data_IF_620658264963
#
_entry.id   IF_620658264963
#
_cell.length_a   1.000
_cell.length_b   1.000
_cell.length_c   1.000
_cell.angle_alpha   90.00
_cell.angle_beta   90.00
_cell.angle_gamma   90.00
#
_symmetry.space_group_name_H-M   'P 1'
#
loop_
_entity.id
_entity.type
_entity.pdbx_description
1 polymer ?
#
# COMPACT_ATOMS: atom_id res chain seq x y z
N UNK A 1 22.44 -28.10 28.72
CA UNK A 1 22.05 -27.83 27.21
C UNK A 1 21.74 -28.55 26.60
N UNK A 2 20.38 -29.12 25.97
CA UNK A 2 20.14 -29.73 25.02
C UNK A 2 19.81 -28.95 23.69
N UNK A 3 20.51 -29.07 22.60
CA UNK A 3 20.83 -28.20 21.41
C UNK A 3 19.34 -28.44 20.55
N UNK A 4 18.85 -27.96 19.88
CA UNK A 4 17.54 -28.27 19.46
C UNK A 4 18.14 -28.82 18.10
N UNK A 5 17.27 -30.40 17.74
CA UNK A 5 17.42 -31.01 16.85
C UNK A 5 17.40 -30.29 15.36
N UNK A 6 18.38 -30.20 14.60
CA UNK A 6 18.31 -29.44 13.62
C UNK A 6 17.23 -30.17 12.71
N UNK A 7 16.24 -30.88 12.50
CA UNK A 7 15.01 -31.18 12.03
C UNK A 7 14.05 -30.51 13.02
N UNK A 8 14.16 -30.33 13.78
CA UNK A 8 12.81 -29.26 14.75
C UNK A 8 13.35 -27.75 13.83
N UNK A 9 14.56 -27.29 13.71
CA UNK A 9 15.05 -25.97 12.65
C UNK A 9 14.05 -25.80 11.71
N UNK A 10 14.72 -26.93 11.30
CA UNK A 10 14.22 -27.19 9.74
C UNK A 10 12.51 -26.84 9.15
N UNK A 11 12.12 -27.77 10.45
CA UNK A 11 10.21 -27.39 10.15
C UNK A 11 9.90 -26.47 10.40
N UNK A 12 10.92 -25.54 11.64
CA UNK A 12 9.69 -24.00 11.90
C UNK A 12 10.31 -23.26 10.74
N UNK A 13 11.57 -23.35 9.87
CA UNK A 13 11.89 -22.90 8.86
C UNK A 13 10.61 -22.98 7.70
N UNK A 14 10.31 -23.87 7.44
CA UNK A 14 9.23 -24.70 6.70
C UNK A 14 7.79 -24.24 7.10
N UNK A 15 7.45 -23.92 8.02
CA UNK A 15 6.13 -23.32 8.24
C UNK A 15 6.30 -22.26 8.60
N UNK A 16 6.80 -20.90 8.63
CA UNK A 16 7.51 -20.04 8.44
C UNK A 16 7.17 -19.25 6.92
N UNK A 17 7.95 -20.12 5.97
CA UNK A 17 7.92 -19.86 4.60
C UNK A 17 6.35 -20.47 4.22
N UNK A 18 5.71 -21.32 4.22
CA UNK A 18 4.53 -21.37 3.84
C UNK A 18 3.45 -20.39 4.48
N UNK A 19 3.54 -19.96 5.63
CA UNK A 19 2.40 -19.22 6.53
C UNK A 19 2.79 -17.65 5.62
N UNK A 20 4.38 -17.30 5.67
CA UNK A 20 4.64 -15.96 4.66
C UNK A 20 3.83 -16.25 3.32
N UNK A 21 3.88 -17.31 2.40
CA UNK A 21 3.46 -17.80 1.15
C UNK A 21 1.75 -17.17 0.88
N UNK A 22 1.64 -17.71 2.89
CA UNK A 22 -0.12 -18.03 2.48
C UNK A 22 -0.50 -16.55 2.50
N UNK A 23 0.21 -15.63 3.54
CA UNK A 23 -0.03 -14.22 3.84
C UNK A 23 0.13 -13.20 2.66
N UNK A 24 1.50 -13.11 1.93
CA UNK A 24 0.95 -12.61 0.63
C UNK A 24 0.21 -13.41 -0.18
N UNK A 25 -0.21 -14.21 -0.94
CA UNK A 25 -1.43 -15.09 -1.65
C UNK A 25 -2.97 -14.39 -1.06
N UNK A 26 -3.11 -14.06 0.01
CA UNK A 26 -3.83 -13.03 0.81
C UNK A 26 -4.07 -12.17 0.59
N UNK A 27 -2.83 -11.47 0.52
CA UNK A 27 -2.77 -9.73 0.14
C UNK A 27 -2.86 -9.49 -1.39
N UNK A 28 -2.48 -10.47 -2.32
CA UNK A 28 -2.51 -10.52 -3.68
C UNK A 28 -4.18 -10.29 -4.05
N UNK A 29 -4.74 -11.57 -3.21
CA UNK A 29 -6.21 -11.48 -3.64
C UNK A 29 -7.42 -10.04 -3.35
N UNK A 30 -6.90 -9.51 -1.83
CA UNK A 30 -7.39 -8.43 -1.49
C UNK A 30 -7.30 -7.12 -2.37
N UNK A 31 -6.35 -7.04 -2.84
CA UNK A 31 -5.98 -6.02 -3.67
C UNK A 31 -6.93 -5.65 -4.55
N UNK A 32 -7.98 -6.21 -5.50
CA UNK A 32 -9.38 -5.85 -5.81
C UNK A 32 -10.81 -5.30 -4.78
N UNK A 33 -10.21 -5.61 -4.10
CA UNK A 33 -11.36 -5.10 -2.50
C UNK A 33 -10.83 -3.64 -2.48
N UNK A 34 -9.44 -3.24 -2.39
CA UNK A 34 -8.78 -1.83 -1.95
C UNK A 34 -9.87 -1.09 -2.98
N UNK A 35 -10.11 -0.99 -3.97
CA UNK A 35 -10.25 -0.50 -5.69
C UNK A 35 -11.97 -0.56 -5.61
N UNK A 36 -12.24 -1.51 -4.33
CA UNK A 36 -13.97 -1.21 -4.59
C UNK A 36 -14.22 -0.77 -3.15
N UNK A 37 -13.79 -0.76 -1.97
CA UNK A 37 -14.17 -0.16 -0.59
C UNK A 37 -13.59 1.04 -0.67
N UNK A 38 -12.86 1.47 -1.08
CA UNK A 38 -12.06 3.14 -0.87
C UNK A 38 -13.02 3.68 -1.22
N UNK A 39 -13.92 4.40 -2.39
CA UNK A 39 -14.59 4.98 -3.13
C UNK A 39 -16.15 5.34 -1.74
N UNK A 40 -16.40 3.95 -1.25
CA UNK A 40 -17.51 4.07 -0.29
C UNK A 40 -16.99 3.97 1.08
N UNK A 41 -16.07 4.70 1.36
CA UNK A 41 -15.87 5.01 3.06
C UNK A 41 -16.78 5.66 3.04
N UNK A 42 -17.51 6.57 4.08
CA UNK A 42 -17.83 7.99 4.26
C UNK A 42 -16.76 8.89 5.13
N UNK A 43 -17.70 9.94 5.23
CA UNK A 43 -16.76 11.18 5.87
C UNK A 43 -16.26 11.09 6.86
N UNK A 44 -16.95 10.18 7.91
CA UNK A 44 -16.57 9.96 9.23
C UNK A 44 -15.96 9.20 9.48
N UNK A 45 -15.77 8.13 8.38
CA UNK A 45 -14.43 7.34 8.31
C UNK A 45 -13.21 8.14 8.45
N UNK A 46 -13.41 9.04 7.59
CA UNK A 46 -11.93 10.25 7.57
C UNK A 46 -11.37 10.75 8.75
N UNK A 47 -12.29 10.69 9.49
CA UNK A 47 -11.74 11.28 10.68
C UNK A 47 -11.08 10.25 11.79
N UNK A 48 -11.10 8.90 11.61
CA UNK A 48 -10.37 7.97 12.36
C UNK A 48 -9.31 7.71 12.37
N UNK A 49 -8.33 7.35 13.34
CA UNK A 49 -6.81 6.45 13.33
C UNK A 49 -7.11 5.53 12.23
N UNK A 50 -8.13 4.79 11.71
CA UNK A 50 -7.90 3.23 11.42
C UNK A 50 -7.78 4.11 9.14
N UNK A 51 -8.28 5.61 9.19
CA UNK A 51 -7.96 6.37 8.29
C UNK A 51 -6.50 6.79 8.01
N UNK A 52 -6.57 7.26 9.03
CA UNK A 52 -4.95 7.59 9.05
C UNK A 52 -3.55 6.72 8.70
N UNK A 53 -3.91 5.64 9.45
CA UNK A 53 -3.14 4.15 9.31
C UNK A 53 -3.08 4.16 7.72
N UNK A 54 -4.28 4.09 7.17
CA UNK A 54 -4.17 3.38 5.63
C UNK A 54 -3.84 4.92 4.83
N UNK A 55 -4.00 5.90 4.88
CA UNK A 55 -3.62 7.18 4.13
C UNK A 55 -2.25 6.78 4.32
N UNK A 56 -1.01 6.75 5.12
CA UNK A 56 0.46 6.57 5.54
C UNK A 56 0.75 5.28 4.95
N UNK A 57 0.07 4.23 4.66
CA UNK A 57 0.19 3.04 3.72
C UNK A 57 0.27 3.77 2.35
N UNK A 58 -0.62 4.43 1.70
CA UNK A 58 -0.88 5.06 0.52
C UNK A 58 -0.03 5.93 0.23
N UNK A 59 0.75 7.01 0.57
CA UNK A 59 2.07 7.26 0.69
C UNK A 59 3.10 6.50 1.00
N UNK A 60 3.50 5.38 1.93
CA UNK A 60 4.45 4.85 1.62
C UNK A 60 4.57 4.01 0.10
N UNK A 61 3.67 3.81 -0.67
CA UNK A 61 3.79 3.07 -1.69
C UNK A 61 3.87 3.90 -2.76
N UNK A 62 3.45 5.31 -2.79
CA UNK A 62 3.88 6.60 -3.57
C UNK A 62 5.05 6.25 -4.51
N UNK A 63 5.10 6.03 -5.63
CA UNK A 63 6.66 5.81 -5.91
C UNK A 63 7.17 7.69 -6.41
N UNK A 64 8.59 7.86 -6.49
CA UNK A 64 9.05 9.29 -6.93
C UNK A 64 8.73 9.52 -8.33
N UNK A 65 7.95 8.73 -9.18
CA UNK A 65 7.18 8.93 -10.27
C UNK A 65 5.92 9.61 -9.53
N UNK A 66 5.25 9.84 -8.52
CA UNK A 66 4.67 10.44 -7.87
C UNK A 66 3.15 9.36 -8.60
N UNK A 67 3.64 8.30 -9.23
CA UNK A 67 2.33 7.20 -9.21
C UNK A 67 1.85 6.22 -8.31
N UNK A 68 1.55 5.56 -8.51
CA UNK A 68 1.92 3.99 -7.14
C UNK A 68 1.37 2.55 -8.27
N UNK A 69 1.98 1.55 -8.15
CA UNK A 69 1.81 0.30 -8.17
C UNK A 69 0.97 -0.20 -8.02
N UNK A 70 0.22 -1.16 -9.01
CA UNK A 70 -1.33 -1.73 -8.75
C UNK A 70 -0.91 -3.10 -7.56
N UNK A 71 -2.20 -3.13 -8.02
CA UNK A 71 -2.51 -4.78 -7.07
C UNK A 71 -2.39 -4.60 -5.69
N UNK A 72 -1.92 -3.43 -4.85
CA UNK A 72 -1.57 -3.15 -3.41
C UNK A 72 -3.17 -3.01 -2.39
N UNK A 73 -2.80 -3.96 -1.17
CA UNK A 73 -3.87 -3.95 -0.62
C UNK A 73 -4.01 -3.05 0.73
N UNK A 74 -3.84 -1.65 0.38
CA UNK A 74 -3.45 -0.52 0.99
C UNK A 74 -3.83 -0.62 2.95
N UNK A 75 -5.15 -1.17 3.15
CA UNK A 75 -5.54 -1.69 4.46
C UNK A 75 -4.63 -2.36 5.41
N UNK A 76 -3.46 -3.54 4.46
CA UNK A 76 -3.24 -4.46 4.83
C UNK A 76 -2.31 -3.83 6.20
N UNK A 77 -2.30 -4.52 7.50
CA UNK A 77 -0.99 -4.46 8.40
C UNK A 77 -0.05 -4.82 8.05
N UNK A 78 1.43 -3.61 7.92
CA UNK A 78 2.47 -3.96 7.57
C UNK A 78 3.46 -4.69 8.48
N UNK A 79 4.30 -6.23 8.40
CA UNK A 79 5.37 -6.26 9.41
C UNK A 79 6.93 -5.38 8.90
N UNK A 80 7.89 -5.15 10.04
CA UNK A 80 9.00 -4.54 9.49
C UNK A 80 9.64 -4.39 8.27
N UNK A 81 9.82 -5.61 7.82
CA UNK A 81 10.09 -6.70 6.45
C UNK A 81 9.12 -5.96 5.54
N UNK A 82 8.01 -5.75 5.31
CA UNK A 82 7.16 -5.02 4.37
C UNK A 82 7.28 -3.95 4.26
N UNK A 83 7.12 -3.10 5.01
CA UNK A 83 7.39 -1.42 5.59
C UNK A 83 8.88 -1.06 5.01
N UNK A 84 9.75 -1.77 5.06
CA UNK A 84 11.61 -1.68 4.32
C UNK A 84 11.12 -2.11 3.07
N UNK A 85 10.52 -2.60 2.78
CA UNK A 85 10.92 -3.73 1.04
C UNK A 85 10.27 -1.90 0.15
N UNK A 86 8.87 -1.57 0.69
CA UNK A 86 7.69 -0.68 0.32
C UNK A 86 8.93 0.70 0.03
N UNK A 87 9.24 1.08 1.40
CA UNK A 87 10.61 2.36 1.14
C UNK A 87 11.13 1.73 0.11
N UNK A 88 12.26 0.48 0.06
CA UNK A 88 12.60 0.43 -1.01
C UNK A 88 12.07 0.47 -2.79
N UNK A 89 11.02 -0.11 -2.57
CA UNK A 89 10.37 -0.07 -3.62
C UNK A 89 10.17 1.58 -5.02
N UNK A 90 10.04 2.25 -3.63
CA UNK A 90 9.92 3.74 -4.09
C UNK A 90 10.62 4.15 -4.88
N UNK A 91 11.32 3.82 -5.48
CA UNK A 91 12.40 4.35 -6.57
C UNK A 91 12.57 3.87 -7.72
N UNK A 92 11.78 2.58 -8.01
CA UNK A 92 10.95 1.79 -9.08
C UNK A 92 9.88 2.66 -9.65
N UNK A 93 10.33 3.57 -10.74
CA UNK A 93 9.93 4.03 -11.53
C UNK A 93 9.08 3.32 -12.75
N UNK A 94 9.10 2.04 -12.62
CA UNK A 94 8.88 1.12 -14.27
C UNK A 94 7.38 0.72 -13.10
N UNK A 95 6.94 0.51 -11.55
CA UNK A 95 5.74 -0.16 -11.35
C UNK A 95 4.47 1.33 -11.39
N UNK A 96 4.45 2.09 -11.57
CA UNK A 96 3.50 3.37 -11.31
C UNK A 96 2.89 3.53 -12.81
N UNK A 97 1.38 3.09 -12.21
CA UNK A 97 0.61 2.78 -13.31
C UNK A 97 -0.82 3.11 -13.12
N UNK A 98 -1.45 3.24 -13.92
CA UNK A 98 -3.38 3.91 -14.61
C UNK A 98 -4.32 2.35 -14.66
N UNK A 99 -3.41 1.38 -14.43
CA UNK A 99 -4.10 0.23 -14.85
C UNK A 99 -5.19 -0.53 -13.52
N UNK A 100 -6.13 -1.07 -13.22
CA UNK A 100 -7.02 -1.49 -12.43
C UNK A 100 -7.33 -0.43 -11.31
N UNK A 101 -7.59 0.90 -11.90
CA UNK A 101 -7.76 1.95 -10.71
C UNK A 101 -7.00 2.15 -9.80
N UNK A 102 -5.31 1.91 -10.23
CA UNK A 102 -4.20 2.05 -9.29
C UNK A 102 -3.74 3.96 -9.90
N UNK A 103 -3.13 4.19 -8.83
CA UNK A 103 -3.42 5.97 -8.57
C UNK A 103 -4.22 6.72 -8.49
N UNK A 104 -5.42 6.44 -9.03
CA UNK A 104 -6.78 7.19 -9.43
C UNK A 104 -7.58 7.28 -8.02
N UNK A 105 -7.55 5.82 -7.12
CA UNK A 105 -8.38 5.13 -6.28
C UNK A 105 -7.11 5.95 -5.05
N UNK A 106 -6.22 6.27 -4.80
CA UNK A 106 -5.07 6.75 -3.96
C UNK A 106 -5.14 8.08 -3.97
N UNK A 107 -5.17 8.74 -5.51
CA UNK A 107 -5.38 10.24 -5.42
C UNK A 107 -6.86 10.18 -5.03
N UNK A 108 -7.31 9.86 -4.72
CA UNK A 108 -9.32 10.18 -4.32
C UNK A 108 -9.31 9.53 -2.74
N UNK A 109 -8.32 8.90 -2.21
CA UNK A 109 -8.49 8.22 -1.25
C UNK A 109 -7.55 9.95 -0.19
N UNK A 110 -6.45 10.08 -0.74
CA UNK A 110 -5.48 11.19 0.15
C UNK A 110 -6.35 12.34 0.26
N UNK A 111 -6.82 12.97 -0.93
CA UNK A 111 -7.78 13.88 -0.80
C UNK A 111 -9.02 14.50 0.13
N UNK A 112 -9.99 13.29 0.10
CA UNK A 112 -10.47 13.05 1.18
C UNK A 112 -10.53 12.64 2.36
N UNK A 113 -8.86 12.70 2.48
CA UNK A 113 -8.11 12.50 3.70
C UNK A 113 -7.57 13.93 4.29
N UNK A 114 -6.85 14.40 3.18
CA UNK A 114 -6.63 15.64 3.34
C UNK A 114 -8.02 16.70 3.95
N UNK A 115 -9.40 16.51 3.28
CA UNK A 115 -10.02 17.54 3.34
C UNK A 115 -10.93 17.38 4.70
N UNK A 116 -10.44 16.07 5.68
CA UNK A 116 -11.07 16.15 6.57
C UNK A 116 -9.80 16.31 7.80
N UNK A 117 -8.78 15.86 7.43
CA UNK A 117 -7.70 16.18 8.50
C UNK A 117 -6.70 17.69 8.29
N UNK A 118 -7.28 18.10 7.22
CA UNK A 118 -5.37 19.04 6.56
C UNK A 118 -4.24 18.81 7.16
N UNK A 119 -3.95 17.77 6.99
CA UNK A 119 -2.52 17.34 6.73
C UNK A 119 -1.84 17.58 5.44
N UNK A 120 -1.01 18.40 5.54
CA UNK A 120 -0.37 18.33 4.00
C UNK A 120 0.13 17.46 3.59
N UNK A 121 0.90 16.70 4.40
CA UNK A 121 1.46 15.71 3.61
C UNK A 121 0.83 15.06 2.46
N UNK A 122 -1.05 14.74 3.00
CA UNK A 122 -1.65 13.76 2.54
C UNK A 122 -1.76 14.78 0.96
N UNK A 123 -2.01 15.88 0.75
CA UNK A 123 -2.36 17.39 -0.50
C UNK A 123 -1.09 16.95 -1.26
N UNK A 124 0.13 16.94 -0.60
CA UNK A 124 1.42 16.40 -1.40
C UNK A 124 1.23 15.35 -2.22
N UNK A 125 1.23 14.57 -1.56
CA UNK A 125 0.66 12.94 -2.34
C UNK A 125 -0.15 12.96 -3.50
N UNK A 126 -1.49 13.81 -2.99
CA UNK A 126 -1.94 14.11 -4.38
C UNK A 126 -2.08 14.84 -5.88
N UNK A 127 -0.99 15.99 -4.92
CA UNK A 127 -0.40 17.10 -6.35
C UNK A 127 0.40 16.22 -6.95
N UNK A 128 1.70 15.32 -6.68
CA UNK A 128 2.22 14.69 -7.06
C UNK A 128 1.67 13.18 -8.07
N UNK A 129 0.60 12.80 -7.54
CA UNK A 129 -0.34 11.46 -8.10
C UNK A 129 -1.10 12.55 -9.09
N UNK A 130 -1.50 13.47 -9.00
CA UNK A 130 -2.12 14.50 -10.69
C UNK A 130 -0.92 14.49 -11.61
N UNK A 131 0.64 15.04 -10.99
CA UNK A 131 1.53 15.64 -11.91
C UNK A 131 1.90 14.08 -13.16
N UNK A 132 1.57 13.16 -12.35
CA UNK A 132 2.35 11.70 -13.12
C UNK A 132 1.28 11.45 -13.72
N UNK A 133 -0.16 11.78 -13.64
CA UNK A 133 -1.23 11.20 -14.76
C UNK A 133 -1.47 12.09 -15.52
N UNK A 134 -0.88 13.40 -15.30
CA UNK A 134 -1.19 14.28 -16.62
C UNK A 134 0.64 14.14 -17.56
N UNK A 135 1.52 13.94 -16.87
CA UNK A 135 2.66 13.19 -17.95
C UNK A 135 2.02 12.14 -18.42
N UNK A 136 1.52 11.16 -18.01
CA UNK A 136 1.24 9.64 -18.43
C UNK A 136 -0.06 9.99 -19.76
N UNK A 137 -0.67 11.66 -19.74
CA UNK A 137 -1.43 11.43 -21.04
C UNK A 137 -0.41 12.16 -22.35
N UNK A 138 0.72 12.20 -22.34
CA UNK A 138 1.52 13.10 -23.42
C UNK A 138 2.58 11.90 -23.80
N UNK A 139 3.29 11.18 -22.91
CA UNK A 139 3.87 10.07 -23.34
C UNK A 139 3.04 9.13 -23.88
#
# INVERSE_FOLDING_TARGET
MRKPSLFLLLLFILTNISAQKAADYRKQQNYKEWVHIAPKFDDDFFKTEEALRIGDNVLLYQQTTGGWPKNIYMPAELTEQEYNAALKAKEDTNQSTIDNNATTTEIQYLARLYQATQKEKYKEGVLKGIQYLLKAQYD
#
